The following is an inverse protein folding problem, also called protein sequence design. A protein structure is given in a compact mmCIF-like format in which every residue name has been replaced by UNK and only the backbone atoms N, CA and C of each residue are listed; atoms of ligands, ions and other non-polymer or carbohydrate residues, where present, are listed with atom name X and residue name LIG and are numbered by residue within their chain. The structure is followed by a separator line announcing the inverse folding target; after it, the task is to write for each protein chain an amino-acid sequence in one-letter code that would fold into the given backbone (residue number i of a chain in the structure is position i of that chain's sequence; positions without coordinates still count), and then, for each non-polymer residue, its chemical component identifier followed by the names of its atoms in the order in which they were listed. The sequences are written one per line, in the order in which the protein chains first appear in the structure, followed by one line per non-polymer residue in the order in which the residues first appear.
data_IF_008566169725
#
_entry.id   IF_008566169725
#
_cell.length_a   1.000
_cell.length_b   1.000
_cell.length_c   1.000
_cell.angle_alpha   90.00
_cell.angle_beta   90.00
_cell.angle_gamma   90.00
#
_symmetry.space_group_name_H-M   'P 1'
#
loop_
_entity.id
_entity.type
_entity.pdbx_description
1 polymer ?
#
# COMPACT_ATOMS: atom_id res chain seq x y z
N UNK A 1 30.62 -33.65 -11.73
CA UNK A 1 29.73 -32.62 -12.04
C UNK A 1 30.41 -31.68 -12.82
N UNK A 2 30.19 -31.64 -14.60
CA UNK A 2 31.06 -30.91 -15.77
C UNK A 2 31.34 -29.81 -15.51
N UNK A 3 31.84 -28.60 -15.82
CA UNK A 3 32.26 -27.33 -15.78
C UNK A 3 31.32 -26.63 -16.83
N UNK A 4 30.94 -27.62 -18.38
CA UNK A 4 30.17 -27.28 -19.44
C UNK A 4 29.04 -27.21 -19.38
N UNK A 5 27.92 -27.45 -18.24
CA UNK A 5 26.72 -27.25 -17.79
C UNK A 5 26.37 -26.23 -16.55
N UNK A 6 27.97 -25.67 -16.55
CA UNK A 6 27.66 -24.10 -14.98
C UNK A 6 27.22 -23.44 -16.36
N UNK A 7 27.88 -23.57 -17.64
CA UNK A 7 27.96 -22.40 -18.46
C UNK A 7 26.35 -22.13 -19.60
N UNK A 8 25.56 -23.00 -19.54
CA UNK A 8 24.66 -22.33 -20.43
C UNK A 8 23.72 -21.45 -19.36
N UNK A 9 24.09 -20.47 -18.78
CA UNK A 9 23.48 -19.52 -18.48
C UNK A 9 22.69 -18.65 -19.51
N UNK A 10 21.26 -19.25 -19.91
CA UNK A 10 20.44 -17.67 -20.69
C UNK A 10 20.81 -16.78 -20.61
N UNK A 11 21.55 -15.69 -20.47
CA UNK A 11 21.40 -14.47 -20.37
C UNK A 11 20.05 -13.72 -21.06
N UNK A 12 18.82 -13.25 -19.73
CA UNK A 12 17.91 -12.66 -20.32
C UNK A 12 18.00 -11.02 -20.82
N UNK A 13 18.15 -10.87 -22.21
CA UNK A 13 18.37 -8.95 -22.11
C UNK A 13 17.25 -8.49 -21.65
N UNK A 14 17.80 -7.61 -20.55
CA UNK A 14 16.95 -6.57 -19.58
C UNK A 14 16.74 -5.35 -20.58
N UNK A 15 15.79 -5.09 -21.48
CA UNK A 15 15.98 -4.05 -22.70
C UNK A 15 15.37 -2.65 -21.91
N UNK A 16 14.46 -3.10 -20.26
CA UNK A 16 13.50 -1.81 -20.06
C UNK A 16 13.72 -0.77 -19.71
N UNK A 17 15.53 -0.55 -19.49
CA UNK A 17 16.07 0.67 -18.66
C UNK A 17 15.22 0.99 -17.32
N UNK A 18 15.24 2.20 -17.21
CA UNK A 18 14.00 3.18 -16.12
C UNK A 18 12.55 2.75 -16.22
N UNK A 19 12.07 2.57 -17.54
CA UNK A 19 11.34 1.67 -17.04
C UNK A 19 10.69 0.80 -16.54
N UNK A 20 11.76 -0.08 -16.49
CA UNK A 20 11.78 -1.36 -15.97
C UNK A 20 11.42 -1.36 -14.46
N UNK A 21 11.38 0.20 -13.62
CA UNK A 21 11.29 -0.12 -12.33
C UNK A 21 10.08 0.17 -12.26
N UNK A 22 9.34 0.80 -13.28
CA UNK A 22 7.75 0.87 -12.91
C UNK A 22 6.83 -0.21 -13.56
N UNK A 23 7.68 -1.31 -14.42
CA UNK A 23 7.08 -2.53 -15.04
C UNK A 23 6.92 -3.39 -14.14
N UNK A 24 5.65 -4.27 -14.00
CA UNK A 24 5.48 -4.69 -13.26
C UNK A 24 5.64 -6.28 -13.74
N UNK A 25 5.74 -6.59 -14.54
CA UNK A 25 5.82 -7.76 -15.35
C UNK A 25 5.65 -8.94 -14.62
N UNK A 26 6.59 -10.25 -14.57
CA UNK A 26 5.00 -11.34 -14.07
C UNK A 26 4.79 -11.29 -12.71
N UNK A 27 5.35 -10.08 -11.90
CA UNK A 27 4.83 -9.70 -9.94
C UNK A 27 4.41 -8.90 -10.19
N UNK A 28 3.53 -8.14 -10.85
CA UNK A 28 2.64 -6.71 -11.28
C UNK A 28 2.11 -6.39 -10.16
N UNK A 29 1.10 -7.69 -9.12
CA UNK A 29 0.40 -7.53 -7.98
C UNK A 29 1.02 -6.87 -7.22
N UNK A 30 2.22 -7.43 -6.82
CA UNK A 30 3.35 -7.54 -5.57
C UNK A 30 3.82 -6.22 -5.39
N UNK A 31 4.46 -5.98 -6.45
CA UNK A 31 5.29 -4.83 -6.97
C UNK A 31 4.22 -3.71 -6.63
N UNK A 32 3.03 -3.21 -7.04
CA UNK A 32 2.35 -2.40 -7.25
C UNK A 32 1.11 -2.39 -5.67
N UNK A 33 1.27 -3.22 -5.17
CA UNK A 33 1.16 -3.33 -3.59
C UNK A 33 2.14 -3.23 -2.50
N UNK A 34 3.32 -3.18 -3.76
CA UNK A 34 4.46 -2.78 -2.52
C UNK A 34 4.93 -0.95 -2.65
N UNK A 35 4.55 -0.38 -3.93
CA UNK A 35 4.48 0.98 -3.99
C UNK A 35 3.63 1.54 -3.59
N UNK A 36 2.33 1.50 -3.92
CA UNK A 36 1.36 2.07 -2.91
C UNK A 36 0.97 2.14 -1.82
N UNK A 37 1.98 0.78 -0.91
CA UNK A 37 2.08 0.89 0.62
C UNK A 37 3.04 1.77 1.30
N UNK A 38 4.12 2.03 0.67
CA UNK A 38 4.74 3.32 0.80
C UNK A 38 4.35 4.69 0.82
N UNK A 39 3.78 4.80 -0.64
CA UNK A 39 3.03 5.67 -0.70
C UNK A 39 1.80 6.35 -0.16
N UNK A 40 1.42 5.81 0.76
CA UNK A 40 0.12 5.52 1.24
C UNK A 40 0.59 6.01 2.51
N UNK A 41 1.86 5.32 3.04
CA UNK A 41 2.40 5.14 4.27
C UNK A 41 2.88 6.59 4.67
N UNK A 42 3.67 7.46 3.61
CA UNK A 42 4.11 8.72 3.86
C UNK A 42 3.22 9.99 3.72
N UNK A 43 1.85 9.71 2.80
CA UNK A 43 0.70 10.04 3.09
C UNK A 43 0.31 10.35 4.38
N UNK A 44 0.06 9.05 5.09
CA UNK A 44 0.03 9.15 6.55
C UNK A 44 0.67 9.90 7.40
N UNK A 45 2.06 9.59 6.98
CA UNK A 45 2.82 10.40 8.31
C UNK A 45 2.29 11.40 8.05
N UNK A 46 2.56 12.50 6.71
CA UNK A 46 2.71 13.89 6.85
C UNK A 46 1.19 14.13 6.74
N UNK A 47 -0.11 13.58 7.01
CA UNK A 47 -1.34 13.99 7.12
C UNK A 47 -1.59 13.41 8.90
N UNK A 48 -0.61 12.73 9.71
CA UNK A 48 -0.65 12.88 10.95
C UNK A 48 0.00 13.96 11.26
N UNK A 49 1.21 14.73 11.08
CA UNK A 49 2.08 15.94 11.35
C UNK A 49 0.59 16.98 11.14
N UNK A 50 0.05 17.17 10.01
CA UNK A 50 -0.79 18.58 10.07
C UNK A 50 -2.23 18.11 11.06
N UNK A 51 -2.46 16.75 11.45
CA UNK A 51 -3.45 16.45 12.14
C UNK A 51 -3.24 17.18 13.48
N UNK A 52 -2.14 16.77 14.04
CA UNK A 52 -1.09 17.32 15.20
C UNK A 52 -1.45 19.14 15.50
N UNK A 53 -0.84 19.55 14.42
CA UNK A 53 -0.70 20.87 13.82
C UNK A 53 -2.64 21.50 14.40
N UNK A 54 -3.74 20.67 13.88
CA UNK A 54 -4.58 21.50 13.15
C UNK A 54 -5.44 20.97 14.63
N UNK A 55 -5.60 20.00 15.46
CA UNK A 55 -5.81 19.85 16.89
C UNK A 55 -5.24 20.83 17.75
N UNK A 56 -3.97 20.96 17.44
CA UNK A 56 -3.29 22.07 18.50
C UNK A 56 -3.97 23.62 18.39
N UNK A 57 -4.36 23.55 17.60
CA UNK A 57 -5.77 25.24 17.65
C UNK A 57 -6.04 24.94 18.55
N UNK A 58 -6.86 24.08 19.03
CA UNK A 58 -7.95 24.27 19.63
C UNK A 58 -7.31 24.98 21.34
N UNK A 59 -5.72 24.55 21.90
CA UNK A 59 -5.50 25.41 22.75
C UNK A 59 -5.24 27.15 22.28
N UNK A 60 -5.56 26.62 21.37
CA UNK A 60 -5.56 28.90 21.37
C UNK A 60 -6.49 29.34 20.96
N UNK A 61 -7.97 28.79 21.87
CA UNK A 61 -9.13 29.40 21.57
C UNK A 61 -10.52 28.90 20.60
N UNK A 62 -11.11 29.43 20.44
CA UNK A 62 -12.78 29.07 19.91
C UNK A 62 -12.47 29.94 18.39
N UNK A 63 -12.10 30.65 18.18
CA UNK A 63 -11.96 31.63 17.25
C UNK A 63 -10.84 31.13 16.36
N UNK A 64 -9.51 30.62 17.08
CA UNK A 64 -8.62 30.05 15.90
C UNK A 64 -9.20 28.54 15.31
N UNK A 65 -9.79 27.86 16.29
CA UNK A 65 -10.31 26.85 15.88
C UNK A 65 -11.36 27.10 14.93
N UNK A 66 -12.30 27.86 14.74
CA UNK A 66 -13.85 27.99 13.89
C UNK A 66 -13.04 28.18 12.56
N UNK A 67 -11.70 29.13 12.80
CA UNK A 67 -11.28 29.69 11.51
C UNK A 67 -10.67 28.55 10.79
N UNK A 68 -9.64 27.67 11.30
CA UNK A 68 -9.23 26.42 10.68
C UNK A 68 -10.06 25.88 9.90
N UNK A 69 -11.38 25.27 10.85
CA UNK A 69 -12.31 24.52 10.59
C UNK A 69 -12.91 24.62 9.34
N UNK A 70 -13.30 25.98 9.18
CA UNK A 70 -13.58 26.68 7.72
C UNK A 70 -13.22 26.72 6.92
N UNK A 71 -11.74 26.39 6.72
CA UNK A 71 -11.03 26.31 5.85
C UNK A 71 -10.53 24.63 5.50
N UNK A 72 -10.67 23.40 6.88
CA UNK A 72 -10.88 22.18 6.08
C UNK A 72 -12.36 21.76 5.97
N UNK A 73 -13.41 22.78 6.00
CA UNK A 73 -14.69 22.09 5.26
C UNK A 73 -14.95 22.46 3.67
N UNK A 74 -13.69 23.33 3.19
CA UNK A 74 -13.71 23.32 1.92
C UNK A 74 -13.70 22.65 1.00
N UNK A 75 -14.46 22.74 -0.43
CA UNK A 75 -14.31 21.17 -1.31
C UNK A 75 -12.91 20.75 -1.43
N UNK A 76 -12.05 21.09 -1.81
CA UNK A 76 -10.68 20.79 -1.76
C UNK A 76 -10.30 20.20 -0.72
N UNK A 77 -10.27 20.39 0.66
CA UNK A 77 -9.99 19.79 2.08
C UNK A 77 -11.17 18.28 1.90
N UNK A 78 -12.25 18.01 1.76
CA UNK A 78 -13.22 17.25 1.52
C UNK A 78 -12.47 16.31 0.24
N UNK A 79 -12.27 16.66 -0.59
CA UNK A 79 -11.30 15.97 -1.51
C UNK A 79 -10.35 15.37 -0.97
N UNK A 80 -9.33 16.06 0.06
CA UNK A 80 -8.11 15.35 0.35
C UNK A 80 -8.42 14.28 1.32
N UNK A 81 -9.50 14.71 1.92
CA UNK A 81 -9.91 13.90 3.43
C UNK A 81 -10.24 12.70 2.58
N UNK A 82 -11.06 12.21 1.54
CA UNK A 82 -11.56 11.35 1.11
C UNK A 82 -10.62 10.29 0.46
N UNK A 83 -9.46 11.13 -0.43
CA UNK A 83 -7.75 10.50 -0.74
C UNK A 83 -7.24 10.03 0.45
N UNK A 84 -7.49 10.67 1.66
CA UNK A 84 -7.16 10.20 2.60
C UNK A 84 -6.88 8.88 3.36
N UNK A 85 -9.10 8.70 3.32
CA UNK A 85 -9.52 8.03 3.98
C UNK A 85 -9.38 6.34 2.91
N UNK A 86 -9.23 6.56 1.68
CA UNK A 86 -8.73 6.05 0.93
C UNK A 86 -6.99 5.11 1.05
N UNK A 87 -6.37 6.02 1.15
CA UNK A 87 -5.09 5.75 1.72
C UNK A 87 -4.86 4.72 3.19
N UNK A 88 -6.20 5.15 4.14
CA UNK A 88 -6.25 4.96 5.29
C UNK A 88 -6.31 3.11 5.18
N UNK A 89 -7.34 3.08 4.48
CA UNK A 89 -7.91 1.44 4.43
C UNK A 89 -7.05 0.79 3.55
N UNK A 90 -6.55 0.92 2.76
CA UNK A 90 -5.84 0.40 1.55
C UNK A 90 -3.95 -0.24 2.68
N UNK A 91 -3.89 1.12 3.52
CA UNK A 91 -2.30 0.95 4.51
C UNK A 91 -2.23 -0.03 5.36
N UNK A 92 -3.53 0.07 6.38
CA UNK A 92 -4.15 -0.92 6.99
C UNK A 92 -4.18 -2.32 6.56
N UNK A 93 -5.12 -2.66 5.51
CA UNK A 93 -5.28 -3.93 4.89
C UNK A 93 -3.88 -4.52 4.17
N UNK A 94 -3.58 -3.50 3.53
CA UNK A 94 -1.55 -4.17 2.91
C UNK A 94 -0.95 -4.43 4.50
N UNK A 95 -1.19 -3.81 5.47
CA UNK A 95 -0.08 -3.46 6.42
C UNK A 95 -0.54 -5.00 7.23
N UNK A 96 -1.93 -5.36 7.56
CA UNK A 96 -2.55 -6.80 8.07
C UNK A 96 -1.85 -8.24 7.23
N UNK A 97 -1.50 -7.64 5.43
CA UNK A 97 -1.05 -8.83 4.68
C UNK A 97 0.46 -8.97 5.21
N UNK A 98 1.00 -7.99 5.41
CA UNK A 98 2.71 -7.90 5.37
C UNK A 98 2.87 -8.43 6.61
N UNK A 99 1.85 -8.22 7.91
CA UNK A 99 2.31 -8.84 9.08
C UNK A 99 2.17 -10.12 9.39
N UNK A 100 1.00 -10.84 8.33
CA UNK A 100 0.90 -12.44 8.57
C UNK A 100 1.47 -12.60 7.97
N UNK A 101 2.62 -12.25 6.47
CA UNK A 101 3.68 -12.62 6.01
C UNK A 101 4.76 -13.05 6.88
N UNK A 102 4.88 -11.63 7.12
CA UNK A 102 6.30 -11.32 8.99
C UNK A 102 6.64 -12.75 9.44
N UNK A 103 5.23 -12.90 9.91
CA UNK A 103 5.22 -14.36 10.75
C UNK A 103 5.21 -15.53 10.33
N UNK A 104 5.59 -15.73 8.90
CA UNK A 104 5.38 -16.85 8.29
C UNK A 104 4.04 -17.71 7.65
N UNK A 105 2.69 -16.73 8.24
CA UNK A 105 1.45 -17.42 7.79
C UNK A 105 1.91 -17.17 6.55
N UNK A 106 0.86 -18.24 5.48
CA UNK A 106 0.94 -18.39 4.53
C UNK A 106 2.16 -18.45 3.02
N UNK A 107 3.63 -18.19 3.57
CA UNK A 107 4.93 -18.66 2.92
C UNK A 107 5.30 -20.09 2.91
N UNK A 108 5.17 -20.86 3.27
CA UNK A 108 5.28 -22.27 3.10
C UNK A 108 6.82 -22.29 4.10
N UNK A 109 7.46 -23.60 3.79
CA UNK A 109 8.51 -23.84 4.83
C UNK A 109 9.74 -22.92 3.76
N UNK A 110 10.88 -22.50 4.66
CA UNK A 110 12.13 -22.23 3.87
C UNK A 110 12.65 -23.22 2.94
N UNK A 111 13.22 -22.59 1.86
CA UNK A 111 14.02 -23.75 1.26
C UNK A 111 15.25 -23.00 0.76
N UNK A 112 16.56 -24.05 0.71
CA UNK A 112 17.94 -23.33 0.24
C UNK A 112 17.41 -22.69 -1.26
N UNK A 113 17.76 -21.85 -1.34
CA UNK A 113 18.31 -20.45 -2.55
C UNK A 113 18.81 -21.48 -3.73
N UNK A 114 19.04 -23.01 -3.89
CA UNK A 114 19.80 -23.19 -4.80
C UNK A 114 19.17 -23.55 -6.46
N UNK A 115 19.65 -23.77 -7.26
CA UNK A 115 18.98 -23.45 -8.80
C UNK A 115 18.89 -24.74 -9.19
N UNK A 116 17.30 -24.94 -9.51
CA UNK A 116 16.63 -24.02 -10.03
C UNK A 116 16.19 -23.33 -8.94
N UNK A 117 15.94 -21.60 -8.82
CA UNK A 117 15.03 -21.05 -7.88
C UNK A 117 13.39 -21.17 -7.83
N UNK A 118 13.23 -21.53 -6.26
CA UNK A 118 11.66 -21.56 -6.17
C UNK A 118 11.24 -20.36 -5.71
N UNK A 119 10.10 -19.74 -6.08
CA UNK A 119 9.59 -18.67 -5.47
C UNK A 119 8.99 -19.20 -4.79
N UNK A 120 8.33 -18.48 -3.75
CA UNK A 120 7.53 -18.78 -2.84
C UNK A 120 6.04 -17.38 -3.08
N UNK A 121 6.45 -16.77 -3.74
CA UNK A 121 5.14 -15.40 -4.52
C UNK A 121 3.56 -15.97 -4.85
N UNK A 122 4.41 -17.05 -5.67
CA UNK A 122 2.68 -17.63 -6.16
C UNK A 122 1.89 -18.18 -5.36
N UNK A 123 2.71 -18.56 -4.05
CA UNK A 123 1.92 -19.56 -2.73
C UNK A 123 1.10 -18.63 -1.93
N UNK A 124 1.38 -17.27 -1.77
CA UNK A 124 0.67 -16.31 -1.06
C UNK A 124 -0.09 -15.42 -1.63
N UNK A 125 -0.07 -15.74 -3.43
CA UNK A 125 -1.54 -14.78 -3.51
C UNK A 125 -2.65 -15.20 -3.56
N UNK A 126 -3.52 -16.02 -3.13
CA UNK A 126 -4.95 -16.29 -2.70
C UNK A 126 -4.91 -15.35 -1.33
N UNK A 127 -4.21 -15.46 -0.92
CA UNK A 127 -4.04 -14.69 0.60
C UNK A 127 -3.79 -13.16 0.68
N UNK A 128 -3.36 -12.35 -0.66
CA UNK A 128 -3.23 -11.15 -1.62
C UNK A 128 -4.79 -10.83 -1.95
N UNK A 129 -5.33 -12.07 -2.58
CA UNK A 129 -6.82 -11.14 -3.32
C UNK A 129 -7.71 -10.87 -2.27
N UNK A 130 -7.96 -12.21 -1.52
CA UNK A 130 -8.38 -12.12 0.00
C UNK A 130 -8.79 -11.18 0.56
N UNK A 131 -7.38 -10.41 1.09
CA UNK A 131 -7.38 -9.64 1.78
C UNK A 131 -7.58 -7.76 0.92
N UNK A 132 -7.31 -8.07 -0.33
CA UNK A 132 -7.62 -6.93 -1.31
C UNK A 132 -8.50 -6.69 -1.80
N UNK A 133 -9.85 -7.96 -1.86
CA UNK A 133 -10.94 -7.74 -2.26
C UNK A 133 -12.05 -7.53 -0.77
N UNK A 134 -11.51 -7.80 0.37
CA UNK A 134 -12.03 -7.20 2.00
C UNK A 134 -11.81 -5.90 1.78
N UNK A 135 -10.65 -5.38 1.51
CA UNK A 135 -10.38 -3.79 1.53
C UNK A 135 -11.23 -3.18 0.17
N UNK A 136 -11.56 -3.62 -0.68
CA UNK A 136 -11.85 -3.03 -1.91
C UNK A 136 -13.71 -2.68 -1.20
N UNK A 137 -14.26 -3.82 -0.69
CA UNK A 137 -15.42 -3.69 0.19
C UNK A 137 -15.40 -2.52 1.05
N UNK A 138 -14.40 -2.83 1.99
CA UNK A 138 -14.33 -1.48 3.17
C UNK A 138 -14.20 -0.34 2.71
N UNK A 139 -13.59 0.21 1.40
CA UNK A 139 -13.54 1.34 0.42
C UNK A 139 -14.72 1.53 -0.31
N UNK A 140 -15.35 0.66 -0.64
CA UNK A 140 -16.98 0.77 -1.25
C UNK A 140 -17.83 1.18 -0.38
N UNK A 141 -18.31 0.45 1.11
CA UNK A 141 -19.27 0.87 2.21
C UNK A 141 -18.78 2.34 2.55
N UNK A 142 -17.17 2.48 3.32
CA UNK A 142 -16.85 3.78 3.37
C UNK A 142 -17.26 5.17 2.34
N UNK A 143 -16.94 4.26 1.09
CA UNK A 143 -17.34 5.67 0.47
C UNK A 143 -18.32 5.98 -0.16
N UNK A 144 -19.62 5.21 0.21
CA UNK A 144 -21.43 4.92 0.00
C UNK A 144 -21.32 5.81 1.55
N UNK A 145 -20.47 5.86 2.52
CA UNK A 145 -20.91 6.39 4.00
C UNK A 145 -20.69 7.58 4.15
N UNK A 146 -18.81 8.03 3.54
CA UNK A 146 -18.77 9.37 3.65
C UNK A 146 -19.59 10.69 2.82
N UNK A 147 -20.33 9.78 1.35
CA UNK A 147 -21.52 10.60 0.66
C UNK A 147 -22.67 11.03 1.30
N UNK A 148 -22.82 9.59 2.30
CA UNK A 148 -24.18 10.14 2.82
C UNK A 148 -24.01 10.95 4.38
N UNK A 149 -23.25 10.68 5.02
CA UNK A 149 -23.04 11.71 6.31
C UNK A 149 -22.17 13.14 5.89
N UNK A 150 -21.84 13.31 4.83
CA UNK A 150 -21.49 14.80 4.74
C UNK A 150 -20.88 15.27 3.39
N UNK A 151 -21.23 14.31 2.37
CA UNK A 151 -21.27 14.98 1.28
C UNK A 151 -21.89 16.13 0.62
#
# INVERSE_FOLDING_TARGET
MGKEEIMNQKTYKNRLGILGWFYGGKYWIERYAYILHRISGFALIFYLSLHVFVTGERAKGSEAWESIMGFLKTPVFHFLEYLLLLAFIYHAINGFRLIFLEFGVFLGKPAQPKYPYITSIHRQRPFVFILMILGAIFIVIATIEYFKIGG
#
